data_IF_086139936501
#
_entry.id   IF_086139936501
#
_cell.length_a   1.000
_cell.length_b   1.000
_cell.length_c   1.000
_cell.angle_alpha   90.00
_cell.angle_beta   90.00
_cell.angle_gamma   90.00
#
_symmetry.space_group_name_H-M   'P 1'
#
loop_
_entity.id
_entity.type
_entity.pdbx_description
1 polymer ?
#
# COMPACT_ATOMS: atom_id res chain seq x y z
N UNK A 1 53.32 50.10 -45.36
CA UNK A 1 54.30 49.28 -46.98
C UNK A 1 53.14 48.68 -47.85
N UNK A 2 51.99 48.79 -48.31
CA UNK A 2 50.90 47.99 -49.07
C UNK A 2 50.43 47.11 -48.54
N UNK A 3 49.20 46.64 -48.77
CA UNK A 3 48.18 47.12 -49.50
C UNK A 3 46.68 46.06 -49.17
N UNK A 4 45.55 46.32 -49.23
CA UNK A 4 44.50 45.75 -49.91
C UNK A 4 43.64 44.56 -48.70
N UNK A 5 42.46 44.92 -48.34
CA UNK A 5 41.17 44.91 -49.01
C UNK A 5 40.56 44.03 -49.27
N UNK A 6 39.26 43.59 -48.24
CA UNK A 6 37.81 43.53 -49.25
C UNK A 6 37.20 43.04 -48.58
N UNK A 7 36.05 44.17 -48.48
CA UNK A 7 34.34 43.87 -47.95
C UNK A 7 34.15 42.74 -48.44
N UNK A 8 33.23 41.51 -47.48
CA UNK A 8 32.34 40.49 -47.62
C UNK A 8 31.02 40.81 -46.42
N UNK A 9 29.99 41.51 -47.51
CA UNK A 9 28.61 41.17 -47.01
C UNK A 9 27.96 40.71 -45.53
N UNK A 10 27.41 41.41 -44.90
CA UNK A 10 26.63 41.63 -43.90
C UNK A 10 24.96 40.54 -44.26
N UNK A 11 24.98 39.08 -44.61
CA UNK A 11 23.67 38.68 -44.31
C UNK A 11 23.26 38.51 -42.74
N UNK A 12 22.39 38.82 -42.46
CA UNK A 12 21.62 38.82 -40.64
C UNK A 12 20.88 37.23 -41.37
N UNK A 13 21.81 35.81 -40.81
CA UNK A 13 20.68 34.77 -40.85
C UNK A 13 19.90 35.03 -39.59
N UNK A 14 18.38 35.02 -40.13
CA UNK A 14 17.52 35.11 -39.03
C UNK A 14 17.34 33.40 -38.35
N UNK A 15 18.27 32.80 -37.49
CA UNK A 15 17.73 32.02 -36.92
C UNK A 15 16.50 31.74 -36.49
N UNK A 16 15.73 32.05 -36.82
CA UNK A 16 14.34 31.18 -35.92
C UNK A 16 14.34 30.15 -35.50
N UNK A 17 14.95 31.04 -33.87
CA UNK A 17 14.38 30.08 -32.86
C UNK A 17 12.89 29.58 -32.78
N UNK A 18 12.54 28.57 -32.79
CA UNK A 18 11.79 27.85 -33.04
C UNK A 18 11.63 27.49 -31.25
N UNK A 19 11.07 27.84 -30.18
CA UNK A 19 10.76 27.69 -29.04
C UNK A 19 9.75 26.93 -28.83
N UNK A 20 10.05 25.73 -28.88
CA UNK A 20 8.66 24.72 -29.21
C UNK A 20 8.32 25.07 -27.47
N UNK A 21 7.28 25.45 -27.11
CA UNK A 21 7.12 25.69 -25.37
C UNK A 21 5.64 24.78 -25.76
N UNK A 22 6.80 23.47 -25.35
CA UNK A 22 5.48 22.19 -25.21
C UNK A 22 4.84 22.66 -23.47
N UNK A 23 3.67 23.31 -23.83
CA UNK A 23 3.08 23.85 -22.53
C UNK A 23 2.51 22.07 -21.99
N UNK A 24 3.04 21.48 -21.78
CA UNK A 24 2.46 20.23 -21.18
C UNK A 24 2.87 20.39 -19.85
N UNK A 25 1.47 21.14 -19.22
CA UNK A 25 1.96 21.45 -17.61
C UNK A 25 1.48 20.05 -16.81
N UNK A 26 2.40 19.51 -16.98
CA UNK A 26 2.18 17.81 -15.93
C UNK A 26 1.71 18.67 -14.48
N UNK A 27 0.68 17.55 -14.26
CA UNK A 27 -0.20 17.59 -12.89
C UNK A 27 1.02 17.16 -12.02
N UNK A 28 0.86 18.12 -11.16
CA UNK A 28 1.71 17.68 -9.98
C UNK A 28 1.40 16.66 -9.14
N UNK A 29 2.45 15.73 -8.26
CA UNK A 29 2.07 14.90 -7.47
C UNK A 29 0.86 15.05 -6.50
N UNK A 30 0.50 14.25 -5.93
CA UNK A 30 -0.52 14.44 -5.04
C UNK A 30 -0.19 13.99 -3.58
N UNK A 31 -0.41 15.31 -2.37
CA UNK A 31 0.14 15.04 -1.32
C UNK A 31 -0.53 14.35 -0.36
N UNK A 32 0.13 14.29 0.99
CA UNK A 32 -0.54 13.99 2.00
C UNK A 32 -0.10 12.17 2.31
N UNK A 33 -0.18 11.70 3.60
CA UNK A 33 -0.57 10.26 3.89
C UNK A 33 -1.50 9.45 2.67
N UNK A 34 -0.95 8.21 2.38
CA UNK A 34 -1.56 7.58 1.18
C UNK A 34 -2.90 6.56 2.29
N UNK A 35 -2.92 6.35 3.36
CA UNK A 35 -3.72 6.37 4.26
C UNK A 35 -4.27 6.94 4.90
N UNK A 36 -4.78 8.02 4.86
CA UNK A 36 -5.69 9.05 5.41
C UNK A 36 -6.28 9.26 4.06
N UNK A 37 -7.71 9.72 4.00
CA UNK A 37 -9.00 9.96 3.28
C UNK A 37 -9.78 11.27 3.79
N UNK A 38 -9.83 12.14 2.74
CA UNK A 38 -10.29 13.48 3.18
C UNK A 38 -11.70 13.74 2.79
N UNK A 39 -12.77 13.76 3.71
CA UNK A 39 -13.95 13.49 3.39
C UNK A 39 -14.39 14.74 3.33
N UNK A 40 -15.58 15.04 2.24
CA UNK A 40 -16.26 16.11 2.18
C UNK A 40 -17.64 15.64 1.94
N UNK A 41 -18.34 16.44 3.02
CA UNK A 41 -19.77 16.00 2.91
C UNK A 41 -20.34 17.19 4.05
N UNK A 42 -21.94 17.31 3.56
CA UNK A 42 -22.44 18.21 4.48
C UNK A 42 -22.33 18.04 6.11
N UNK A 43 -22.02 19.20 6.69
CA UNK A 43 -22.22 18.99 8.14
C UNK A 43 -22.85 18.22 9.17
N UNK A 44 -24.11 18.43 8.66
CA UNK A 44 -25.52 18.16 9.21
C UNK A 44 -25.18 16.42 8.80
N UNK A 45 -25.16 16.26 7.42
CA UNK A 45 -24.88 14.52 6.90
C UNK A 45 -23.59 13.85 7.70
N UNK A 46 -23.02 14.55 8.19
CA UNK A 46 -21.43 14.21 8.38
C UNK A 46 -21.41 13.39 9.67
N UNK A 47 -22.10 14.06 10.53
CA UNK A 47 -23.22 13.50 12.17
C UNK A 47 -23.55 11.97 11.65
N UNK A 48 -24.33 11.94 10.55
CA UNK A 48 -24.93 10.34 10.60
C UNK A 48 -24.42 9.49 10.05
N UNK A 49 -23.39 9.82 9.12
CA UNK A 49 -22.61 8.70 8.03
C UNK A 49 -21.07 8.53 8.69
N UNK A 50 -20.88 9.71 9.90
CA UNK A 50 -19.32 9.00 10.32
C UNK A 50 -19.23 7.77 10.40
N UNK A 51 -20.29 7.12 11.38
CA UNK A 51 -20.12 6.11 12.42
C UNK A 51 -20.19 4.50 10.94
N UNK A 52 -20.75 4.74 10.26
CA UNK A 52 -20.57 3.81 8.82
C UNK A 52 -19.17 3.95 8.20
N UNK A 53 -18.82 4.74 8.20
CA UNK A 53 -17.62 4.98 7.44
C UNK A 53 -16.45 4.89 8.28
N UNK A 54 -16.16 4.59 9.55
CA UNK A 54 -15.33 4.65 10.65
C UNK A 54 -15.47 2.85 10.97
N UNK A 55 -16.60 2.21 10.60
CA UNK A 55 -16.51 0.94 10.68
C UNK A 55 -15.94 0.20 9.76
N UNK A 56 -16.07 0.86 8.32
CA UNK A 56 -15.71 0.67 7.16
C UNK A 56 -14.34 0.75 6.72
N UNK A 57 -13.47 2.15 7.26
CA UNK A 57 -12.34 2.55 7.00
C UNK A 57 -11.64 1.80 8.01
N UNK A 58 -11.98 1.80 9.49
CA UNK A 58 -11.08 1.78 10.53
C UNK A 58 -11.20 0.30 11.00
N UNK A 59 -11.20 -0.75 9.95
CA UNK A 59 -10.63 -1.90 10.14
C UNK A 59 -9.21 -2.28 10.87
N UNK A 60 -9.29 -2.71 11.53
CA UNK A 60 -7.56 -2.47 12.54
C UNK A 60 -6.84 -3.87 11.93
N UNK A 61 -5.48 -2.88 12.17
CA UNK A 61 -4.08 -3.52 11.97
C UNK A 61 -3.73 -4.08 12.93
N UNK A 62 -3.60 -5.44 13.67
CA UNK A 62 -3.19 -5.80 14.49
C UNK A 62 -1.66 -4.89 14.96
N UNK A 63 -1.36 -4.36 15.78
CA UNK A 63 -0.12 -3.89 16.02
C UNK A 63 0.19 -3.57 17.80
N UNK A 64 0.99 -3.42 18.37
CA UNK A 64 0.57 -3.16 20.00
C UNK A 64 -0.27 -2.14 20.37
N UNK A 65 -0.56 -0.99 19.42
CA UNK A 65 -1.73 -0.22 19.92
C UNK A 65 -2.54 -0.53 18.38
N UNK A 66 -3.73 -1.25 18.72
CA UNK A 66 -4.15 -1.46 17.54
C UNK A 66 -4.65 0.07 16.50
N UNK A 67 -4.11 0.33 15.01
CA UNK A 67 -4.18 0.86 14.15
C UNK A 67 -4.98 0.74 12.57
N UNK A 68 -5.86 1.66 12.50
CA UNK A 68 -6.88 1.81 11.58
C UNK A 68 -6.24 1.55 10.04
N UNK A 69 -7.41 1.29 9.11
CA UNK A 69 -7.00 0.75 7.73
C UNK A 69 -6.27 2.57 7.28
N UNK A 70 -7.32 2.97 7.32
CA UNK A 70 -7.67 4.21 7.26
C UNK A 70 -8.25 5.19 8.10
N UNK A 71 -6.94 6.65 7.83
CA UNK A 71 -8.00 8.03 8.99
C UNK A 71 -8.70 8.24 7.73
N UNK A 72 -9.71 8.98 8.56
CA UNK A 72 -10.98 9.50 7.59
C UNK A 72 -10.76 10.85 8.53
N UNK A 73 -10.78 12.03 7.61
CA UNK A 73 -10.52 13.42 7.98
C UNK A 73 -11.17 14.11 7.49
N UNK A 74 -12.54 14.37 8.56
CA UNK A 74 -13.27 15.56 7.78
C UNK A 74 -13.67 16.57 7.24
N UNK A 75 -13.60 17.54 6.48
CA UNK A 75 -13.60 18.96 6.12
C UNK A 75 -14.75 19.57 5.28
N UNK A 76 -15.14 20.63 6.21
CA UNK A 76 -15.86 21.59 5.12
C UNK A 76 -15.45 21.90 3.79
N UNK A 77 -16.39 22.28 2.74
CA UNK A 77 -16.10 22.55 1.59
C UNK A 77 -15.69 24.02 1.44
N UNK A 78 -15.66 24.67 2.45
CA UNK A 78 -15.11 26.23 2.43
C UNK A 78 -13.37 25.46 2.20
N UNK A 79 -13.10 24.90 2.74
CA UNK A 79 -11.68 23.97 3.00
C UNK A 79 -11.02 23.13 1.71
N UNK A 80 -11.76 22.49 0.42
CA UNK A 80 -11.66 22.06 -0.66
C UNK A 80 -10.18 22.47 -1.00
N UNK A 81 -9.91 23.69 -1.75
CA UNK A 81 -9.07 25.11 -1.71
C UNK A 81 -7.60 23.76 -1.05
N UNK A 82 -7.28 23.69 -0.33
CA UNK A 82 -6.60 23.45 0.54
C UNK A 82 -6.35 22.08 0.61
N UNK A 83 -7.38 20.94 0.22
CA UNK A 83 -7.25 19.60 0.49
C UNK A 83 -7.29 18.89 -0.73
N UNK A 84 -7.59 19.67 -1.98
CA UNK A 84 -7.89 18.99 -3.24
C UNK A 84 -6.85 18.40 -3.63
N UNK A 85 -5.43 18.67 -3.16
CA UNK A 85 -4.48 17.50 -3.92
C UNK A 85 -3.82 16.82 -3.04
N UNK A 86 -5.02 16.12 -2.45
CA UNK A 86 -4.34 14.84 -1.64
C UNK A 86 -4.82 13.84 -2.34
N UNK A 87 -3.84 12.41 -1.57
CA UNK A 87 -4.03 11.28 -2.51
C UNK A 87 -5.05 10.80 -2.67
N UNK A 88 -5.75 10.82 -1.62
CA UNK A 88 -7.95 10.16 -1.65
C UNK A 88 -8.19 11.39 -1.00
N UNK A 89 -9.56 11.52 -2.13
CA UNK A 89 -10.59 12.33 -1.45
C UNK A 89 -11.84 11.39 -1.63
N UNK A 90 -12.73 11.35 -0.84
CA UNK A 90 -14.19 11.49 -0.70
C UNK A 90 -15.00 12.32 -0.87
N UNK A 91 -15.75 12.18 -1.66
CA UNK A 91 -16.91 13.23 -1.55
C UNK A 91 -18.43 12.24 -1.38
N UNK A 92 -19.01 12.65 -0.28
CA UNK A 92 -20.43 12.53 -0.43
C UNK A 92 -21.57 13.42 0.22
N UNK A 93 -22.59 13.35 -1.59
CA UNK A 93 -22.81 14.04 -1.97
C UNK A 93 -24.70 13.94 -2.24
N UNK A 94 -25.87 14.91 -2.20
CA UNK A 94 -27.02 14.02 -2.15
C UNK A 94 -27.40 14.84 -3.47
N UNK A 95 -28.84 14.15 -4.52
CA UNK A 95 -29.26 14.97 -5.63
C UNK A 95 -30.45 15.91 -5.31
N UNK A 96 -31.18 15.82 -3.62
CA UNK A 96 -31.93 16.85 -3.12
C UNK A 96 -30.99 18.00 -1.99
N UNK A 97 -29.71 17.52 -2.02
CA UNK A 97 -28.87 18.63 -1.15
C UNK A 97 -28.84 19.61 -1.49
N UNK A 98 -29.04 20.94 -1.04
CA UNK A 98 -29.18 22.08 -1.04
C UNK A 98 -27.40 22.73 -0.52
N UNK A 99 -26.79 21.76 -0.12
CA UNK A 99 -25.44 22.28 0.71
C UNK A 99 -24.63 22.25 -0.29
N UNK A 100 -23.15 23.09 -0.28
CA UNK A 100 -22.17 23.13 -1.24
C UNK A 100 -21.40 21.82 -1.74
N UNK A 101 -21.29 20.78 -0.80
CA UNK A 101 -20.93 19.67 -1.45
C UNK A 101 -21.79 19.39 -2.75
N UNK A 102 -22.96 18.70 -2.33
CA UNK A 102 -23.83 18.82 -3.24
C UNK A 102 -24.17 19.45 -4.35
N UNK A 103 -24.09 20.27 -4.31
CA UNK A 103 -24.19 21.11 -5.24
C UNK A 103 -22.62 21.19 -6.11
N UNK A 104 -22.13 21.24 -5.89
CA UNK A 104 -20.55 21.85 -6.66
C UNK A 104 -20.33 19.55 -7.46
N UNK A 105 -20.75 18.87 -6.36
CA UNK A 105 -20.92 17.71 -7.48
C UNK A 105 -21.43 17.25 -8.14
N UNK A 106 -22.78 18.08 -8.23
CA UNK A 106 -23.97 17.72 -9.08
C UNK A 106 -23.69 18.36 -10.53
N UNK A 107 -22.75 19.82 -10.67
CA UNK A 107 -22.45 20.20 -11.49
C UNK A 107 -21.85 19.19 -12.23
N UNK A 108 -20.48 18.51 -11.98
CA UNK A 108 -19.48 18.29 -12.65
C UNK A 108 -20.10 16.41 -13.27
N UNK A 109 -21.28 16.34 -12.76
CA UNK A 109 -21.86 14.73 -13.29
C UNK A 109 -22.69 15.37 -14.60
N UNK A 110 -22.84 14.62 -15.62
CA UNK A 110 -23.66 14.35 -16.84
C UNK A 110 -24.90 13.97 -16.55
N UNK A 111 -26.02 14.40 -17.32
CA UNK A 111 -27.24 14.44 -17.06
C UNK A 111 -27.87 12.83 -16.77
N UNK A 112 -26.87 11.69 -17.89
CA UNK A 112 -27.06 10.44 -17.67
C UNK A 112 -26.79 10.08 -16.43
N UNK A 113 -25.39 10.66 -15.91
CA UNK A 113 -25.37 9.89 -14.71
C UNK A 113 -26.16 10.28 -13.64
N UNK A 114 -26.75 11.76 -13.34
CA UNK A 114 -27.74 11.90 -12.55
C UNK A 114 -29.01 11.39 -12.81
N UNK A 115 -29.44 10.84 -13.38
CA UNK A 115 -31.11 10.12 -14.26
C UNK A 115 -30.52 8.26 -13.13
N UNK A 116 -29.25 7.97 -13.91
CA UNK A 116 -28.77 6.44 -13.26
C UNK A 116 -28.20 6.58 -11.83
N UNK A 117 -28.25 8.13 -11.29
CA UNK A 117 -28.60 8.16 -9.34
C UNK A 117 -29.69 7.81 -9.23
N UNK A 118 -30.73 8.77 -9.50
CA UNK A 118 -32.02 8.43 -8.95
C UNK A 118 -32.88 7.66 -9.69
N UNK A 119 -32.44 6.70 -10.79
CA UNK A 119 -32.80 4.82 -10.55
C UNK A 119 -31.83 4.45 -9.62
N UNK A 120 -31.25 4.49 -9.19
CA UNK A 120 -30.52 3.97 -8.74
C UNK A 120 -28.99 2.63 -8.73
N UNK A 121 -29.03 3.46 -9.86
CA UNK A 121 -27.96 2.38 -11.24
C UNK A 121 -26.33 2.48 -10.98
N UNK A 122 -26.64 3.81 -10.86
CA UNK A 122 -25.32 4.93 -10.26
C UNK A 122 -25.42 5.46 -8.91
N UNK A 123 -23.76 5.37 -8.18
CA UNK A 123 -23.60 5.69 -6.84
C UNK A 123 -22.71 6.15 -6.30
N UNK A 124 -21.36 4.91 -7.21
CA UNK A 124 -19.93 5.35 -6.95
C UNK A 124 -19.50 5.54 -8.50
N UNK A 125 -18.42 6.55 -8.05
CA UNK A 125 -17.95 7.05 -9.33
C UNK A 125 -16.23 7.92 -8.85
N UNK A 126 -15.53 6.63 -9.21
CA UNK A 126 -14.21 6.88 -9.00
C UNK A 126 -13.52 7.51 -10.28
N UNK A 127 -12.58 8.46 -9.72
CA UNK A 127 -11.72 9.26 -10.78
C UNK A 127 -9.87 8.93 -10.46
N UNK A 128 -9.60 8.69 -11.04
CA UNK A 128 -8.01 8.64 -11.04
C UNK A 128 -7.62 10.14 -11.76
N UNK A 129 -6.29 10.43 -10.31
CA UNK A 129 -5.93 11.75 -11.43
C UNK A 129 -6.55 13.16 -11.81
N UNK A 130 -7.64 13.49 -10.77
CA UNK A 130 -8.05 15.02 -11.36
C UNK A 130 -7.67 15.93 -11.45
N UNK A 131 -7.19 16.57 -10.05
CA UNK A 131 -6.33 17.64 -9.76
C UNK A 131 -4.85 17.33 -9.95
N UNK A 132 -4.20 16.54 -8.87
CA UNK A 132 -2.94 15.48 -9.22
C UNK A 132 -2.39 14.44 -9.57
N UNK A 133 -1.45 14.35 -9.84
CA UNK A 133 -0.81 12.43 -10.30
C UNK A 133 -1.00 11.91 -9.12
N UNK A 134 -1.13 10.64 -9.26
CA UNK A 134 -1.38 9.23 -8.00
C UNK A 134 -2.67 10.16 -7.16
N UNK A 135 -3.50 10.86 -7.57
CA UNK A 135 -4.89 11.45 -6.73
C UNK A 135 -5.98 9.93 -7.29
N UNK A 136 -6.41 9.26 -5.99
CA UNK A 136 -7.64 8.93 -6.02
C UNK A 136 -8.80 9.77 -5.36
N UNK A 137 -10.08 9.82 -6.23
CA UNK A 137 -10.85 10.77 -5.85
C UNK A 137 -12.30 9.91 -5.95
N UNK A 138 -13.13 9.33 -5.21
CA UNK A 138 -14.36 9.42 -4.71
C UNK A 138 -15.62 9.88 -4.84
N UNK A 139 -16.09 10.15 -5.44
CA UNK A 139 -18.05 10.55 -5.27
C UNK A 139 -18.80 9.61 -5.53
N UNK A 140 -19.30 9.45 -3.64
CA UNK A 140 -20.42 8.87 -3.63
C UNK A 140 -21.89 9.95 -3.25
N UNK A 141 -22.51 9.46 -4.50
CA UNK A 141 -23.53 10.03 -4.99
C UNK A 141 -24.92 9.29 -4.60
N UNK A 142 -25.80 9.70 -3.34
CA UNK A 142 -27.46 9.36 -3.15
C UNK A 142 -28.51 10.19 -3.61
N UNK A 143 -29.99 9.57 -3.96
CA UNK A 143 -30.81 10.56 -4.36
C UNK A 143 -31.14 11.32 -2.97
N UNK A 144 -31.18 11.10 -1.89
CA UNK A 144 -31.26 11.85 -0.34
C UNK A 144 -30.64 10.52 0.58
N UNK A 145 -30.63 11.36 1.88
CA UNK A 145 -30.03 10.93 3.10
C UNK A 145 -30.11 9.34 3.55
N UNK A 146 -31.38 8.83 3.41
CA UNK A 146 -31.93 7.23 4.06
C UNK A 146 -31.12 6.63 2.71
N UNK A 147 -30.93 6.62 1.33
CA UNK A 147 -30.08 5.91 0.10
C UNK A 147 -28.94 6.30 0.59
N UNK A 148 -27.92 7.46 0.92
CA UNK A 148 -26.23 7.25 1.17
C UNK A 148 -26.30 6.35 2.50
N UNK A 149 -26.98 6.38 4.00
CA UNK A 149 -26.88 5.52 4.66
C UNK A 149 -26.92 4.02 4.38
N UNK A 150 -27.88 3.57 3.57
CA UNK A 150 -27.83 2.08 2.96
C UNK A 150 -26.98 2.37 1.60
N UNK A 151 -26.30 3.02 0.90
CA UNK A 151 -25.17 3.04 0.37
C UNK A 151 -23.78 2.30 0.68
N UNK A 152 -23.52 3.27 2.00
CA UNK A 152 -22.44 3.28 2.70
C UNK A 152 -22.38 1.82 3.43
N UNK A 153 -23.55 0.85 3.80
CA UNK A 153 -23.41 -0.06 3.76
C UNK A 153 -23.56 -1.39 2.74
N UNK A 154 -24.07 -1.15 2.23
CA UNK A 154 -24.26 -2.07 0.68
C UNK A 154 -22.89 -2.29 0.30
N UNK A 155 -22.19 -1.17 -0.27
CA UNK A 155 -21.18 -0.84 -1.12
C UNK A 155 -19.86 -0.24 -0.72
N UNK A 156 -19.80 0.18 0.76
CA UNK A 156 -18.97 0.21 1.35
C UNK A 156 -17.33 -1.06 1.31
N UNK A 157 -17.63 -2.02 0.82
CA UNK A 157 -16.70 -3.03 0.73
C UNK A 157 -15.65 -2.43 -0.76
N UNK A 158 -16.89 -2.15 -1.60
CA UNK A 158 -16.28 -2.14 -3.08
C UNK A 158 -15.13 -0.62 -2.77
N UNK A 159 -16.01 0.49 -2.42
CA UNK A 159 -15.42 1.40 -2.59
C UNK A 159 -13.82 1.42 -1.32
N UNK A 160 -13.68 0.35 -0.60
CA UNK A 160 -12.62 0.42 0.44
C UNK A 160 -11.88 -0.42 -0.25
N UNK A 161 -12.10 -1.76 -0.97
CA UNK A 161 -11.17 -2.29 -1.87
C UNK A 161 -10.59 -1.38 -2.90
N UNK A 162 -11.45 -0.26 -3.51
CA UNK A 162 -10.85 0.59 -4.40
C UNK A 162 -9.63 1.09 -4.04
N UNK A 163 -9.93 1.96 -2.80
CA UNK A 163 -9.07 2.61 -1.93
C UNK A 163 -7.71 1.80 -1.55
N UNK A 164 -8.02 0.35 -1.25
CA UNK A 164 -6.85 -0.18 -1.05
C UNK A 164 -5.72 -0.58 -2.16
N UNK A 165 -6.48 -0.61 -3.60
CA UNK A 165 -6.29 -0.99 -4.55
C UNK A 165 -5.04 0.39 -4.78
N UNK A 166 -5.81 1.53 -4.96
CA UNK A 166 -4.94 2.93 -5.55
C UNK A 166 -3.65 3.00 -4.33
N UNK A 167 -3.75 2.40 -3.50
CA UNK A 167 -3.08 2.73 -2.16
C UNK A 167 -1.72 1.69 -1.82
N UNK A 168 -2.07 0.32 -2.38
CA UNK A 168 -1.25 -0.80 -3.27
C UNK A 168 -0.39 -0.44 -4.23
N UNK A 169 -1.24 0.02 -5.58
CA UNK A 169 -0.29 0.23 -6.50
C UNK A 169 0.22 1.33 -6.73
N UNK A 170 0.35 2.63 -5.59
CA UNK A 170 0.96 3.86 -5.14
C UNK A 170 2.42 3.24 -4.67
N UNK A 171 2.15 2.15 -3.69
CA UNK A 171 3.48 2.01 -2.63
C UNK A 171 4.06 1.12 -3.65
N UNK A 172 3.86 -0.04 -4.00
CA UNK A 172 4.65 -0.96 -5.25
C UNK A 172 5.64 -0.04 -6.51
N UNK A 173 4.84 1.19 -6.85
CA UNK A 173 5.47 2.12 -8.09
C UNK A 173 6.51 2.82 -7.09
N UNK A 174 6.58 3.32 -5.42
CA UNK A 174 7.21 3.98 -4.94
C UNK A 174 8.21 2.81 -4.35
N UNK A 175 8.05 1.46 -4.10
CA UNK A 175 9.17 0.47 -3.65
C UNK A 175 10.55 0.70 -4.21
N UNK A 176 9.87 0.48 -5.96
CA UNK A 176 10.34 -0.68 -7.47
C UNK A 176 10.96 0.35 -8.52
N UNK A 177 9.90 1.14 -8.67
CA UNK A 177 10.03 2.11 -10.22
C UNK A 177 11.57 2.60 -10.32
N UNK A 178 12.23 3.67 -8.81
CA UNK A 178 13.31 3.48 -9.03
C UNK A 178 14.33 3.42 -8.01
N UNK A 179 13.51 2.26 -7.15
CA UNK A 179 14.16 1.98 -5.61
C UNK A 179 14.27 0.29 -5.32
N UNK A 180 14.34 0.11 -6.89
CA UNK A 180 14.80 -1.40 -6.53
C UNK A 180 16.67 -1.96 -6.38
N UNK A 181 16.02 -2.87 -5.37
CA UNK A 181 18.12 -3.80 -4.91
C UNK A 181 17.58 -4.98 -5.82
N UNK A 182 18.36 -4.69 -6.88
CA UNK A 182 18.52 -5.84 -8.00
C UNK A 182 19.54 -6.69 -7.83
N UNK A 183 21.06 -6.02 -7.54
CA UNK A 183 21.73 -6.96 -6.45
C UNK A 183 21.55 -8.30 -5.60
N UNK A 184 20.95 -7.91 -5.03
CA UNK A 184 20.08 -8.61 -3.77
C UNK A 184 18.90 -9.70 -4.31
N UNK A 185 17.90 -9.13 -4.89
CA UNK A 185 17.53 -10.06 -6.11
C UNK A 185 17.88 -11.13 -6.78
N UNK A 186 19.26 -10.70 -7.64
CA UNK A 186 19.91 -11.68 -7.89
C UNK A 186 20.58 -12.76 -7.51
N UNK A 187 21.30 -12.05 -6.30
CA UNK A 187 21.70 -13.23 -4.83
C UNK A 187 20.91 -14.04 -4.51
N UNK A 188 19.64 -13.94 -4.24
CA UNK A 188 18.28 -15.05 -4.12
C UNK A 188 18.89 -16.12 -4.58
N UNK A 189 17.88 -15.29 -5.67
CA UNK A 189 18.03 -16.34 -7.33
C UNK A 189 18.93 -17.25 -7.46
N UNK A 190 20.50 -17.22 -7.36
CA UNK A 190 21.57 -17.62 -7.45
C UNK A 190 21.77 -18.75 -6.02
N UNK A 191 21.59 -18.66 -5.13
CA UNK A 191 22.06 -18.92 -3.91
C UNK A 191 20.64 -19.91 -2.95
N UNK A 192 19.49 -19.59 -3.14
CA UNK A 192 18.72 -20.06 -2.29
C UNK A 192 17.41 -20.69 -3.51
N UNK A 193 16.39 -21.69 -3.33
CA UNK A 193 15.40 -22.40 -4.06
C UNK A 193 14.25 -21.17 -4.01
N UNK A 194 14.47 -19.75 -4.19
CA UNK A 194 13.48 -18.47 -4.13
C UNK A 194 14.03 -17.33 -4.47
N UNK A 195 13.55 -16.37 -5.03
CA UNK A 195 13.76 -15.11 -5.23
C UNK A 195 12.86 -13.91 -4.65
N UNK A 196 12.75 -12.80 -4.21
CA UNK A 196 12.16 -11.85 -4.44
C UNK A 196 12.52 -10.48 -4.59
N UNK A 197 11.33 -9.60 -4.81
CA UNK A 197 12.21 -8.37 -5.31
C UNK A 197 12.40 -7.43 -4.04
N UNK A 198 13.80 -7.08 -4.03
CA UNK A 198 14.12 -6.28 -2.98
C UNK A 198 13.87 -4.78 -3.14
N UNK A 199 13.61 -4.12 -1.62
CA UNK A 199 13.46 -2.94 -1.98
C UNK A 199 15.31 -1.81 -1.59
N UNK A 200 15.76 -0.87 -2.56
CA UNK A 200 17.24 -0.11 -2.37
C UNK A 200 17.63 -0.68 -0.90
N UNK A 201 17.07 -0.15 0.31
CA UNK A 201 17.54 0.10 1.39
C UNK A 201 18.00 -1.27 2.55
N UNK A 202 17.40 -2.32 1.19
CA UNK A 202 17.70 -3.63 2.71
C UNK A 202 18.69 -4.42 2.05
N UNK A 203 19.19 -5.19 3.09
CA UNK A 203 20.50 -5.98 2.94
C UNK A 203 20.36 -7.34 3.57
N UNK A 204 20.73 -8.40 2.68
CA UNK A 204 21.47 -9.49 3.87
C UNK A 204 21.76 -9.27 5.23
N UNK A 205 21.28 -9.46 6.43
CA UNK A 205 21.66 -9.14 7.63
C UNK A 205 22.50 -10.62 8.08
N UNK A 206 22.05 -11.21 7.80
CA UNK A 206 22.49 -12.77 8.18
C UNK A 206 21.67 -13.96 6.94
N UNK A 207 22.44 -15.29 6.80
CA UNK A 207 22.00 -16.31 6.07
C UNK A 207 22.67 -17.68 6.52
N UNK A 208 21.93 -18.72 6.03
CA UNK A 208 22.88 -19.99 6.27
C UNK A 208 21.88 -20.96 5.66
N UNK A 209 22.36 -21.72 4.50
CA UNK A 209 21.54 -23.03 4.20
C UNK A 209 21.56 -24.24 4.59
N UNK A 210 22.53 -24.22 5.49
CA UNK A 210 22.37 -25.45 6.76
C UNK A 210 21.23 -25.60 7.62
N UNK A 211 20.70 -23.94 8.26
CA UNK A 211 19.78 -23.97 9.07
C UNK A 211 18.66 -23.11 8.20
N UNK A 212 18.91 -23.10 6.66
CA UNK A 212 17.88 -23.08 5.92
C UNK A 212 17.05 -21.27 5.77
N UNK A 213 17.51 -20.39 6.21
CA UNK A 213 17.38 -18.96 6.35
C UNK A 213 17.70 -18.14 5.41
N UNK A 214 17.63 -17.02 5.00
CA UNK A 214 17.73 -15.75 4.87
C UNK A 214 17.29 -14.31 5.44
N UNK A 215 17.64 -13.73 5.94
CA UNK A 215 17.04 -12.20 6.94
C UNK A 215 17.84 -11.35 6.72
N UNK A 216 16.81 -10.31 5.61
CA UNK A 216 16.82 -9.11 5.23
C UNK A 216 16.11 -8.44 5.64
N UNK A 217 16.92 -7.32 5.99
CA UNK A 217 17.15 -6.14 7.57
C UNK A 217 17.11 -4.63 6.38
N UNK A 218 16.43 -3.75 7.41
CA UNK A 218 16.54 -2.36 6.94
C UNK A 218 16.60 -1.82 9.04
N UNK A 219 18.23 -1.39 8.66
CA UNK A 219 18.51 -1.10 10.19
C UNK A 219 18.14 0.08 10.11
N UNK A 220 17.43 0.20 11.23
CA UNK A 220 17.10 1.90 11.60
C UNK A 220 16.78 2.11 13.26
N UNK A 221 17.31 2.89 14.42
CA UNK A 221 17.50 2.92 15.72
C UNK A 221 16.18 2.73 16.23
N UNK A 222 15.15 3.29 15.50
CA UNK A 222 13.54 3.26 15.69
C UNK A 222 13.32 2.99 15.02
N UNK A 223 13.02 2.54 14.31
CA UNK A 223 12.42 1.91 12.80
C UNK A 223 12.68 0.90 11.95
N UNK A 224 13.45 -0.27 13.04
CA UNK A 224 13.82 -1.41 12.18
C UNK A 224 12.70 -2.15 11.88
N UNK A 225 13.23 -2.91 10.30
CA UNK A 225 12.31 -3.91 10.02
C UNK A 225 12.97 -5.00 9.35
N UNK A 226 12.09 -5.98 9.51
CA UNK A 226 12.98 -7.13 8.42
C UNK A 226 12.13 -8.25 7.91
N UNK A 227 12.29 -8.72 7.08
CA UNK A 227 11.94 -9.89 6.04
C UNK A 227 12.89 -11.33 6.42
N UNK A 228 12.20 -12.35 7.04
CA UNK A 228 13.23 -13.33 6.92
C UNK A 228 12.43 -14.58 5.97
N UNK A 229 13.28 -14.81 5.08
CA UNK A 229 12.41 -16.28 4.53
C UNK A 229 13.29 -18.03 4.96
N UNK A 230 12.70 -18.56 5.82
CA UNK A 230 13.11 -19.62 6.25
C UNK A 230 12.12 -21.12 5.35
N UNK A 231 12.94 -21.79 5.02
CA UNK A 231 12.34 -23.08 4.22
C UNK A 231 12.78 -24.49 4.93
N UNK A 232 11.90 -25.76 4.82
CA UNK A 232 11.93 -26.69 5.37
C UNK A 232 11.78 -27.64 4.50
N UNK A 233 12.01 -28.81 4.36
CA UNK A 233 11.57 -30.11 3.84
C UNK A 233 10.36 -30.30 4.10
N UNK A 234 9.27 -30.45 2.84
CA UNK A 234 8.00 -31.31 3.00
C UNK A 234 8.18 -32.45 3.60
N UNK A 235 7.19 -32.70 4.37
CA UNK A 235 6.40 -33.90 4.65
C UNK A 235 4.99 -34.44 4.89
N UNK A 236 4.83 -35.42 4.97
CA UNK A 236 3.11 -35.90 4.31
C UNK A 236 2.74 -35.88 5.77
N UNK A 237 3.57 -35.53 6.89
CA UNK A 237 2.87 -35.62 8.22
C UNK A 237 3.44 -34.42 8.89
N UNK A 238 3.58 -33.12 8.12
CA UNK A 238 3.81 -31.53 8.61
C UNK A 238 2.35 -31.31 8.55
N UNK A 239 2.24 -31.11 9.81
CA UNK A 239 1.03 -30.20 10.35
C UNK A 239 1.02 -28.72 10.48
N UNK A 240 0.69 -28.13 9.66
CA UNK A 240 1.03 -26.38 9.91
C UNK A 240 -0.19 -25.77 10.75
N UNK A 241 -0.06 -25.51 11.93
CA UNK A 241 -1.14 -25.06 12.62
C UNK A 241 -0.16 -23.59 13.08
N UNK A 242 -0.97 -22.95 14.32
CA UNK A 242 -0.74 -22.25 15.40
C UNK A 242 0.31 -22.78 16.06
N UNK A 243 0.03 -23.56 16.99
CA UNK A 243 1.51 -24.13 17.72
C UNK A 243 2.91 -24.18 16.96
N UNK A 244 2.71 -24.87 15.60
CA UNK A 244 3.56 -25.09 15.02
C UNK A 244 4.22 -23.83 14.48
N UNK A 245 3.87 -22.94 13.85
CA UNK A 245 4.01 -21.81 13.15
C UNK A 245 4.98 -20.73 14.22
N UNK A 246 4.37 -20.46 15.66
CA UNK A 246 4.75 -19.94 16.48
C UNK A 246 6.38 -20.76 17.18
N UNK A 247 6.03 -21.92 16.95
CA UNK A 247 7.63 -22.62 17.59
C UNK A 247 8.38 -22.11 16.26
N UNK A 248 8.25 -22.46 15.20
CA UNK A 248 9.32 -22.02 13.86
C UNK A 248 9.67 -20.59 14.48
N UNK A 249 8.40 -19.88 14.64
CA UNK A 249 8.94 -18.23 14.20
C UNK A 249 10.23 -18.18 15.60
N UNK A 250 9.66 -18.56 16.57
CA UNK A 250 10.25 -18.31 18.23
C UNK A 250 11.96 -19.04 18.34
N UNK A 251 11.89 -20.29 16.91
CA UNK A 251 13.41 -20.93 17.08
C UNK A 251 14.03 -20.18 16.38
N UNK A 252 13.73 -19.19 15.20
CA UNK A 252 14.18 -18.28 14.20
C UNK A 252 14.35 -17.00 15.21
N UNK A 253 13.60 -16.45 15.95
CA UNK A 253 14.10 -15.78 16.62
C UNK A 253 14.94 -15.44 17.91
N UNK A 254 15.13 -16.89 18.45
CA UNK A 254 16.21 -17.03 19.41
C UNK A 254 17.81 -17.00 18.46
N UNK A 255 17.41 -17.43 17.73
CA UNK A 255 18.65 -17.08 16.24
C UNK A 255 19.17 -16.03 15.76
N UNK A 256 18.46 -15.23 15.10
CA UNK A 256 17.96 -14.29 14.50
C UNK A 256 18.25 -12.29 14.90
N UNK A 257 16.32 -12.84 16.52
CA UNK A 257 15.73 -11.70 16.52
C UNK A 257 15.99 -11.48 17.85
N UNK A 258 17.36 -11.90 18.67
CA UNK A 258 17.27 -11.68 20.02
C UNK A 258 16.61 -12.02 20.77
N UNK A 259 16.15 -13.03 20.67
CA UNK A 259 14.98 -13.82 21.94
C UNK A 259 13.75 -12.98 21.68
N UNK A 260 13.22 -12.35 20.57
CA UNK A 260 11.73 -11.79 20.24
C UNK A 260 10.30 -13.24 20.60
N UNK A 261 9.55 -12.66 21.34
CA UNK A 261 8.49 -14.03 21.58
C UNK A 261 7.39 -13.56 20.99
N UNK A 262 6.59 -13.77 20.31
CA UNK A 262 5.06 -13.85 20.06
C UNK A 262 3.82 -13.44 21.45
N UNK A 263 3.36 -12.56 21.52
CA UNK A 263 2.05 -12.26 22.48
C UNK A 263 1.20 -13.47 21.70
N UNK A 264 1.31 -14.33 22.06
CA UNK A 264 0.07 -15.47 21.50
C UNK A 264 -1.33 -14.64 21.82
N UNK A 265 -1.71 -13.95 22.73
CA UNK A 265 -3.18 -13.34 23.12
C UNK A 265 -3.21 -12.51 22.01
N UNK A 266 -2.40 -12.24 21.44
CA UNK A 266 -2.82 -11.24 20.55
C UNK A 266 -2.46 -11.69 19.40
N UNK A 267 -2.16 -12.86 18.77
CA UNK A 267 -2.13 -13.28 17.42
C UNK A 267 -2.98 -14.41 17.26
N UNK A 268 -3.56 -13.98 15.50
CA UNK A 268 -4.55 -14.75 14.99
C UNK A 268 -3.85 -15.86 13.79
N UNK A 269 -4.32 -17.09 13.55
CA UNK A 269 -3.97 -17.57 12.29
C UNK A 269 -5.18 -17.83 11.96
N UNK A 270 -4.83 -17.26 10.12
CA UNK A 270 -5.88 -17.07 8.97
C UNK A 270 -5.72 -18.25 7.87
N UNK A 271 -6.29 -19.07 7.92
CA UNK A 271 -6.06 -19.60 6.10
C UNK A 271 -6.42 -18.57 4.65
N UNK A 272 -5.37 -18.13 3.80
CA UNK A 272 -5.12 -17.20 3.23
C UNK A 272 -4.89 -18.27 1.79
N UNK A 273 -5.50 -17.08 0.72
CA UNK A 273 -4.23 -17.21 -0.80
C UNK A 273 -2.84 -16.26 -0.91
N UNK A 274 -1.36 -17.06 -1.18
CA UNK A 274 -0.34 -16.68 -1.58
C UNK A 274 -0.09 -16.79 -2.74
N UNK A 275 -0.24 -15.71 -3.26
CA UNK A 275 -0.41 -15.82 -4.92
C UNK A 275 -1.00 -17.21 -5.47
N UNK A 276 -0.23 -18.51 -5.91
CA UNK A 276 -0.84 -19.59 -6.23
C UNK A 276 -0.85 -20.96 -5.48
N UNK A 277 -0.66 -20.30 -3.84
CA UNK A 277 -0.23 -21.33 -2.92
C UNK A 277 -1.96 -21.25 -1.77
N UNK A 278 -2.40 -22.21 -1.42
CA UNK A 278 -3.03 -22.25 -0.26
C UNK A 278 -1.97 -21.96 0.81
N UNK A 279 -2.49 -21.15 1.53
CA UNK A 279 -1.55 -20.89 2.75
C UNK A 279 -2.01 -20.38 4.15
N UNK A 280 -1.27 -20.27 5.22
CA UNK A 280 -1.30 -19.83 6.32
C UNK A 280 -0.85 -18.40 6.90
N UNK A 281 -1.43 -17.67 7.43
CA UNK A 281 -0.80 -16.41 7.65
C UNK A 281 -0.94 -16.39 9.09
N UNK A 282 -0.16 -16.34 10.05
CA UNK A 282 0.20 -15.84 11.76
C UNK A 282 0.35 -14.30 11.43
N UNK A 283 -0.56 -13.89 12.28
CA UNK A 283 -0.01 -12.13 12.46
C UNK A 283 -0.73 -11.74 13.53
N UNK A 284 0.17 -10.82 14.26
CA UNK A 284 0.01 -10.35 16.09
C UNK A 284 1.01 -9.72 16.37
N UNK A 285 1.83 -9.64 17.33
CA UNK A 285 2.66 -8.72 18.36
C UNK A 285 3.52 -9.65 18.58
N UNK A 286 4.95 -8.75 18.61
CA UNK A 286 6.30 -9.42 19.39
C UNK A 286 6.53 -8.46 19.90
N UNK A 287 7.41 -9.30 21.34
CA UNK A 287 7.75 -8.43 22.12
C UNK A 287 9.47 -8.65 22.55
N UNK A 288 10.14 -8.09 22.67
CA UNK A 288 11.83 -8.76 23.58
C UNK A 288 11.80 -8.52 25.23
N UNK A 289 11.81 -9.89 25.48
CA UNK A 289 11.56 -9.28 27.30
C UNK A 289 12.83 -8.51 28.06
N UNK A 290 14.10 -8.38 27.04
CA UNK A 290 15.22 -8.07 27.56
C UNK A 290 15.19 -6.65 27.57
N UNK A 291 14.36 -6.03 26.36
CA UNK A 291 14.84 -4.53 25.32
C UNK A 291 13.67 -3.91 25.25
N UNK A 292 12.28 -4.46 26.33
CA UNK A 292 11.31 -3.70 26.41
C UNK A 292 10.70 -2.83 25.13
N UNK A 293 10.92 -3.59 23.52
CA UNK A 293 10.51 -3.09 22.65
C UNK A 293 9.43 -4.35 21.96
N UNK A 294 8.57 -3.84 21.09
CA UNK A 294 8.19 -4.64 20.01
C UNK A 294 7.68 -3.81 19.25
N UNK A 295 6.29 -4.87 18.60
CA UNK A 295 5.85 -4.44 17.35
C UNK A 295 4.50 -5.64 16.88
N UNK A 296 4.53 -5.27 15.45
CA UNK A 296 3.67 -6.53 14.72
C UNK A 296 4.60 -7.00 14.02
N UNK A 297 4.11 -8.20 13.46
CA UNK A 297 4.75 -9.18 12.77
C UNK A 297 3.24 -9.75 12.03
N UNK A 298 3.87 -10.11 10.91
CA UNK A 298 3.15 -11.20 9.76
C UNK A 298 3.96 -12.85 9.41
N UNK A 299 3.58 -13.39 9.38
CA UNK A 299 4.29 -14.85 8.90
C UNK A 299 3.31 -15.67 7.84
N UNK A 300 4.10 -15.65 6.55
CA UNK A 300 2.94 -16.44 5.84
C UNK A 300 4.07 -17.78 5.85
N UNK A 301 3.22 -18.88 5.34
CA UNK A 301 3.44 -20.33 5.20
C UNK A 301 2.41 -21.00 4.89
N UNK A 302 3.62 -21.77 3.70
CA UNK A 302 3.15 -22.54 2.63
C UNK A 302 3.87 -23.46 1.70
N UNK A 303 3.18 -24.65 1.73
CA UNK A 303 3.36 -25.60 1.14
C UNK A 303 3.48 -25.89 -0.69
N UNK A 304 5.13 -25.72 -0.82
CA UNK A 304 5.07 -25.87 -2.39
C UNK A 304 5.60 -27.47 -2.88
N UNK A 305 4.79 -27.82 -3.27
CA UNK A 305 4.73 -29.14 -3.83
C UNK A 305 6.04 -29.56 -5.03
N UNK A 306 6.18 -28.44 -5.29
CA UNK A 306 6.78 -28.88 -6.74
C UNK A 306 8.46 -28.77 -6.36
N UNK A 307 8.54 -27.94 -5.60
CA UNK A 307 10.00 -28.26 -4.64
C UNK A 307 10.15 -29.10 -3.58
N UNK A 308 8.93 -29.40 -3.06
CA UNK A 308 9.13 -30.34 -2.11
C UNK A 308 9.86 -29.81 -0.70
N UNK A 309 9.11 -28.21 -0.33
CA UNK A 309 9.75 -27.55 0.58
C UNK A 309 8.48 -26.73 1.10
N UNK A 310 8.21 -26.73 2.25
CA UNK A 310 7.60 -25.58 2.87
C UNK A 310 8.15 -24.30 2.99
N UNK A 311 7.74 -23.09 3.00
CA UNK A 311 8.48 -22.12 2.99
C UNK A 311 7.22 -20.85 4.25
N UNK A 312 8.75 -20.38 4.88
CA UNK A 312 7.75 -19.45 5.92
C UNK A 312 8.30 -17.94 5.62
N UNK A 313 7.50 -17.13 5.19
CA UNK A 313 7.80 -15.41 4.90
C UNK A 313 7.62 -14.85 6.14
N UNK A 314 8.54 -14.69 7.20
CA UNK A 314 8.34 -14.10 8.39
C UNK A 314 8.37 -12.53 8.47
N UNK A 315 7.56 -11.32 8.78
CA UNK A 315 8.82 -10.06 8.77
C UNK A 315 7.53 -9.43 10.18
N UNK A 316 8.37 -8.50 10.50
CA UNK A 316 8.31 -7.35 11.78
C UNK A 316 9.19 -6.01 11.53
N UNK A 317 7.98 -5.41 12.24
CA UNK A 317 8.42 -3.63 12.51
C UNK A 317 8.72 -3.46 13.97
N UNK A 318 9.50 -2.67 13.93
CA UNK A 318 9.84 -1.68 15.54
C UNK A 318 9.79 -0.42 14.92
N UNK A 319 8.67 0.25 15.13
CA UNK A 319 8.87 1.91 14.97
C UNK A 319 7.78 2.45 16.23
N UNK A 320 8.81 2.97 16.83
CA UNK A 320 8.17 3.78 18.27
C UNK A 320 7.72 4.69 17.98
N UNK A 321 6.49 5.41 18.39
CA UNK A 321 5.55 6.20 18.28
C UNK A 321 5.55 6.81 17.06
N UNK A 322 5.40 5.46 16.07
CA UNK A 322 4.75 5.97 14.98
C UNK A 322 3.61 4.48 14.32
N UNK A 323 3.06 5.62 13.49
CA UNK A 323 2.36 3.96 12.83
C UNK A 323 3.16 2.73 12.38
N UNK A 324 2.53 2.19 12.43
CA UNK A 324 3.38 0.26 11.83
C UNK A 324 2.56 0.17 10.67
N UNK A 325 1.60 0.55 10.18
CA UNK A 325 0.67 -0.24 8.89
C UNK A 325 1.92 -0.17 7.97
N UNK A 326 2.25 1.18 7.46
CA UNK A 326 2.53 1.35 6.37
C UNK A 326 3.95 0.79 6.35
N UNK A 327 4.35 0.27 7.26
CA UNK A 327 6.11 -0.11 7.48
C UNK A 327 5.39 -2.18 7.51
N UNK A 328 4.57 -2.12 7.57
CA UNK A 328 4.21 -3.30 7.75
C UNK A 328 3.25 -3.96 6.03
N UNK A 329 2.89 -2.79 5.34
CA UNK A 329 2.30 -3.01 4.05
C UNK A 329 3.59 -2.97 3.30
N UNK A 330 4.76 -2.36 3.69
CA UNK A 330 5.99 -2.15 2.72
C UNK A 330 6.79 -3.77 2.45
N UNK A 331 6.88 -4.49 4.04
CA UNK A 331 6.92 -5.84 3.92
C UNK A 331 5.90 -6.58 3.24
N UNK A 332 4.92 -6.53 3.55
CA UNK A 332 3.93 -7.51 2.90
C UNK A 332 3.71 -7.11 1.49
N UNK A 333 3.92 -6.27 0.71
CA UNK A 333 4.48 -6.02 -0.99
C UNK A 333 5.44 -6.81 -0.94
N UNK A 334 6.67 -6.49 -0.21
CA UNK A 334 8.13 -7.16 -0.87
C UNK A 334 7.57 -8.63 -1.11
N UNK A 335 7.18 -9.01 0.41
CA UNK A 335 6.89 -10.59 0.49
C UNK A 335 5.77 -11.17 -0.81
N UNK A 336 4.47 -10.57 -1.19
CA UNK A 336 4.12 -11.14 -2.20
C UNK A 336 4.56 -10.62 -3.54
N UNK A 337 6.47 -10.40 -3.70
CA UNK A 337 7.42 -10.68 -5.38
C UNK A 337 7.78 -11.94 -4.63
N UNK A 338 7.64 -12.57 -3.78
CA UNK A 338 7.96 -14.37 -3.49
C UNK A 338 7.76 -14.88 -4.90
N UNK A 339 8.87 -15.46 -5.43
CA UNK A 339 8.97 -16.82 -6.26
C UNK A 339 10.04 -17.71 -6.59
N UNK A 340 9.70 -19.28 -6.42
CA UNK A 340 10.58 -20.16 -6.71
C UNK A 340 11.02 -19.91 -7.62
N UNK A 341 12.38 -21.00 -7.77
CA UNK A 341 13.28 -20.57 -9.10
C UNK A 341 12.10 -21.56 -10.39
N UNK A 342 11.57 -22.24 -9.70
CA UNK A 342 11.02 -23.07 -11.06
C UNK A 342 9.71 -22.40 -11.65
N UNK A 343 9.27 -21.08 -10.77
CA UNK A 343 8.02 -20.33 -11.07
C UNK A 343 8.48 -19.69 -12.46
N UNK A 344 6.90 -19.94 -13.66
CA UNK A 344 7.66 -18.82 -14.42
C UNK A 344 7.77 -17.52 -14.72
N UNK A 345 8.50 -16.86 -14.99
CA UNK A 345 8.73 -15.37 -14.99
C UNK A 345 7.39 -14.72 -15.79
N UNK A 346 7.57 -13.69 -14.59
CA UNK A 346 6.48 -12.64 -15.36
C UNK A 346 6.87 -12.16 -16.52
N UNK A 347 5.88 -11.59 -17.12
CA UNK A 347 6.44 -11.20 -18.74
C UNK A 347 6.73 -9.94 -17.85
N UNK A 348 7.47 -8.54 -18.28
CA UNK A 348 8.03 -7.48 -17.78
C UNK A 348 7.44 -6.33 -18.42
#
# INVERSE_FOLDING_TARGET
MKYFCNLLRWAPLWAMLLLITSCSTSKTEAIGNPDEIFVFADSLDWLDYQAGLDTLFGKEYLTPAPEPSYLLAWRSFEEFTQYRLRKNVLFLARLDGQDRVSLEVKKALSQEVLEGIQTGEFFYIPRNDVWAREQYVVYLVAPDKDAMLQRIYDLGELVFDDFEKSYYTRLQEQMYENYENKKVEDYLRKHFPFTLRVQHDYQIASESLEERYVWLRRIHPSRDRALTVHWIPFSDSARIDFDWIVQQRNRLAAQIYQNDVVVEDETRLEQVRFGRWPAYRLEGTWKNPQMIVGGPFRTIVFADKESGLIFMIDFYVQAIGERKKTFLDQLDVMAHTFRTNNSPQPEG
#
